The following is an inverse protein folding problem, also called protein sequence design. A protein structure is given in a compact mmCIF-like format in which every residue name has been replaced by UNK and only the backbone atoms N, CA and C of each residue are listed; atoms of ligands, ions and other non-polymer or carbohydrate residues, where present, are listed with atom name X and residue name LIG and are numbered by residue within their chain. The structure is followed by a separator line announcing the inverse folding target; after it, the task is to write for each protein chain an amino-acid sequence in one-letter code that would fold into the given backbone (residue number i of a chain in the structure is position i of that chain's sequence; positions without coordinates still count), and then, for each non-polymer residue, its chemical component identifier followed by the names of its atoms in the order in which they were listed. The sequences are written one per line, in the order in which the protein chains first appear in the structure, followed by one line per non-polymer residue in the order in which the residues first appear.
data_IF_036934099689
#
_entry.id   IF_036934099689
#
_cell.length_a   1.000
_cell.length_b   1.000
_cell.length_c   1.000
_cell.angle_alpha   90.00
_cell.angle_beta   90.00
_cell.angle_gamma   90.00
#
_symmetry.space_group_name_H-M   'P 1'
#
loop_
_entity.id
_entity.type
_entity.pdbx_description
1 polymer ?
#
# COMPACT_ATOMS: atom_id res chain seq x y z
N UNK A 1 -21.77 1.29 -0.71
CA UNK A 1 -21.02 0.86 0.42
C UNK A 1 -19.62 1.60 1.12
N UNK A 2 -19.01 1.56 1.71
CA UNK A 2 -17.79 2.11 2.24
C UNK A 2 -17.17 0.97 1.75
N UNK A 3 -15.66 1.36 1.00
CA UNK A 3 -14.47 0.27 0.91
C UNK A 3 -14.07 -0.26 1.89
N UNK A 4 -13.30 -1.40 1.49
CA UNK A 4 -12.57 -2.30 3.01
C UNK A 4 -11.14 -1.69 2.75
N UNK A 5 -10.63 -1.40 3.89
CA UNK A 5 -9.17 -0.85 3.64
C UNK A 5 -8.04 -1.91 3.74
N UNK A 6 -7.31 -1.83 3.13
CA UNK A 6 -6.45 -2.81 3.01
C UNK A 6 -4.94 -2.30 2.99
N UNK A 7 -4.34 -2.99 3.37
CA UNK A 7 -2.32 -2.73 3.14
C UNK A 7 -1.77 -3.32 2.12
N UNK A 8 -0.84 -3.10 1.69
CA UNK A 8 0.34 -4.14 1.02
C UNK A 8 1.20 -3.99 1.36
N UNK A 9 1.58 -5.26 1.84
CA UNK A 9 3.09 -5.42 1.95
C UNK A 9 3.91 -6.03 0.79
N UNK A 10 4.63 -5.69 0.36
CA UNK A 10 5.94 -5.47 -0.80
C UNK A 10 5.67 -4.38 -1.71
N UNK A 11 6.59 -4.05 -1.87
CA UNK A 11 6.98 -2.69 -3.17
C UNK A 11 7.41 -3.25 -4.48
N UNK A 12 7.35 -4.94 -4.34
CA UNK A 12 8.11 -5.12 -5.69
C UNK A 12 6.50 -5.32 -6.97
N UNK A 13 7.14 -6.05 -8.07
CA UNK A 13 6.59 -5.39 -9.03
C UNK A 13 4.55 -6.20 -9.22
N UNK A 14 4.65 -7.57 -8.25
CA UNK A 14 3.27 -7.89 -8.10
C UNK A 14 2.64 -7.24 -7.18
N UNK A 15 2.98 -6.25 -5.66
CA UNK A 15 2.36 -5.63 -5.20
C UNK A 15 2.32 -4.46 -6.38
N UNK A 16 2.72 -3.92 -7.00
CA UNK A 16 2.35 -2.69 -7.23
C UNK A 16 1.27 -2.67 -8.55
N UNK A 17 1.59 -3.88 -9.32
CA UNK A 17 0.21 -4.15 -9.91
C UNK A 17 -0.90 -4.66 -9.49
N UNK A 18 -0.84 -5.06 -8.26
CA UNK A 18 -1.97 -5.36 -7.29
C UNK A 18 -2.56 -4.16 -7.04
N UNK A 19 -1.81 -2.44 -6.50
CA UNK A 19 -1.73 -1.60 -6.23
C UNK A 19 -2.89 -1.17 -7.39
N UNK A 20 -2.45 -1.01 -8.76
CA UNK A 20 -3.22 -0.59 -9.37
C UNK A 20 -4.37 -0.65 -9.69
N UNK A 21 -4.37 -2.42 -9.30
CA UNK A 21 -5.69 -3.19 -9.36
C UNK A 21 -7.03 -2.98 -8.86
N UNK A 22 -6.44 -2.82 -7.54
CA UNK A 22 -7.45 -2.05 -6.11
C UNK A 22 -7.51 -0.06 -6.50
N UNK A 23 -6.97 0.26 -7.01
CA UNK A 23 -7.74 1.55 -7.46
C UNK A 23 -8.59 1.89 -8.50
N UNK A 24 -9.22 0.76 -9.07
CA UNK A 24 -10.03 0.25 -9.80
C UNK A 24 -10.91 -0.41 -9.26
N UNK A 25 -10.87 -1.18 -8.12
CA UNK A 25 -11.85 -1.36 -7.16
C UNK A 25 -13.10 -0.56 -6.70
N UNK A 26 -14.08 -1.67 -6.44
CA UNK A 26 -15.64 -0.62 -6.44
C UNK A 26 -15.42 -0.96 -4.49
N UNK A 27 -14.86 -2.52 -4.45
CA UNK A 27 -14.82 -2.65 -2.94
C UNK A 27 -13.53 -2.25 -2.54
N UNK A 28 -12.21 -1.87 -2.30
CA UNK A 28 -11.01 -2.29 -1.68
C UNK A 28 -10.98 -0.51 -2.07
N UNK A 29 -9.97 -0.03 -0.90
CA UNK A 29 -8.91 0.96 -0.90
C UNK A 29 -7.97 0.53 0.03
N UNK A 30 -6.84 1.19 -0.96
CA UNK A 30 -5.23 0.78 -0.46
C UNK A 30 -4.92 2.18 0.59
N UNK A 31 -4.86 1.96 1.67
CA UNK A 31 -4.57 2.77 2.44
C UNK A 31 -3.03 2.86 3.12
N UNK A 32 -2.32 1.63 2.60
CA UNK A 32 -0.57 2.19 3.16
C UNK A 32 -0.27 0.67 2.18
N UNK A 33 1.00 1.09 1.70
CA UNK A 33 1.60 0.65 0.55
C UNK A 33 3.36 0.28 1.45
N UNK A 34 3.49 -0.85 1.79
CA UNK A 34 5.08 -1.06 2.17
C UNK A 34 5.83 -1.94 1.83
N UNK A 35 6.93 -1.38 2.06
CA UNK A 35 8.48 -1.86 1.38
C UNK A 35 9.46 -1.88 2.08
N UNK A 36 10.68 -1.76 2.24
CA UNK A 36 12.02 -2.27 2.79
C UNK A 36 12.47 -0.94 1.87
N UNK A 37 12.29 -0.31 1.33
CA UNK A 37 13.59 0.62 0.11
C UNK A 37 12.21 1.64 -0.37
N UNK A 38 12.07 3.23 0.29
CA UNK A 38 11.47 4.58 -0.25
C UNK A 38 11.69 4.47 -1.40
N UNK A 39 13.22 4.33 -1.72
CA UNK A 39 13.71 4.87 -3.64
C UNK A 39 12.83 3.12 -4.23
N UNK A 40 12.31 2.53 -3.91
CA UNK A 40 12.12 1.53 -4.87
C UNK A 40 11.17 2.15 -6.16
N UNK A 41 10.85 1.61 -7.26
CA UNK A 41 10.27 2.50 -8.55
C UNK A 41 8.35 1.92 -7.89
N UNK A 42 7.91 0.35 -6.77
CA UNK A 42 6.68 0.95 -6.78
C UNK A 42 6.29 1.62 -5.44
N UNK A 43 7.32 1.95 -4.48
CA UNK A 43 7.38 2.83 -3.55
C UNK A 43 7.13 4.31 -4.22
N UNK A 44 7.71 4.64 -5.56
CA UNK A 44 7.46 6.33 -5.84
C UNK A 44 6.21 6.15 -6.86
N UNK A 45 5.88 5.06 -7.26
CA UNK A 45 4.27 4.88 -7.68
C UNK A 45 2.98 4.97 -6.84
N UNK A 46 3.27 4.64 -5.50
CA UNK A 46 2.53 4.58 -4.56
C UNK A 46 2.09 6.25 -3.97
N UNK A 47 3.13 6.57 -3.64
CA UNK A 47 3.70 8.23 -3.33
C UNK A 47 2.41 9.10 -4.58
N UNK A 48 2.87 8.75 -6.04
CA UNK A 48 2.20 9.00 -6.74
C UNK A 48 0.97 9.28 -7.38
N UNK A 49 0.22 7.71 -6.57
CA UNK A 49 -1.24 7.56 -6.27
C UNK A 49 -1.82 8.15 -4.96
N UNK A 50 -1.14 8.84 -4.20
CA UNK A 50 -1.54 9.43 -3.38
C UNK A 50 -1.74 8.53 -1.92
N UNK A 51 -1.12 7.05 -1.85
CA UNK A 51 -1.22 6.17 -1.29
C UNK A 51 0.16 6.50 -0.02
N UNK A 52 -0.50 6.09 1.01
CA UNK A 52 0.71 6.35 2.48
C UNK A 52 1.93 5.45 2.11
N UNK A 53 2.66 5.72 2.43
CA UNK A 53 4.33 4.11 2.01
C UNK A 53 4.65 4.30 3.32
N UNK A 54 5.53 3.03 3.47
CA UNK A 54 6.54 2.61 4.68
C UNK A 54 7.29 1.82 4.29
N UNK A 55 8.51 1.69 5.01
CA UNK A 55 9.81 0.91 4.17
C UNK A 55 9.92 0.23 5.59
N UNK A 56 9.46 0.64 6.77
CA UNK A 56 9.67 -0.40 7.74
C UNK A 56 9.06 -1.68 7.93
N UNK A 57 8.42 -2.29 6.77
CA UNK A 57 7.76 -3.90 6.72
C UNK A 57 7.02 -3.98 7.69
N UNK A 58 6.71 -5.09 8.29
CA UNK A 58 5.40 -5.42 9.21
C UNK A 58 5.22 -4.23 10.46
N UNK A 59 6.53 -3.79 10.77
CA UNK A 59 6.58 -3.14 11.84
C UNK A 59 4.89 -1.64 11.51
N UNK A 60 5.36 -1.59 10.29
CA UNK A 60 4.26 -0.52 10.06
C UNK A 60 3.13 -0.61 10.37
N UNK A 61 2.73 -2.04 10.42
CA UNK A 61 0.83 -2.15 10.59
C UNK A 61 1.01 -2.38 12.26
N UNK A 62 2.08 -2.82 12.83
CA UNK A 62 1.80 -3.49 14.34
C UNK A 62 2.11 -2.31 14.69
N UNK A 63 2.26 -1.05 14.37
CA UNK A 63 2.39 0.16 15.19
C UNK A 63 1.48 1.02 15.42
N UNK A 64 0.15 0.34 14.78
CA UNK A 64 -1.08 0.94 14.17
C UNK A 64 -2.01 0.07 13.83
N UNK A 65 -2.33 -0.83 14.25
CA UNK A 65 -3.22 -1.74 13.57
C UNK A 65 -4.76 -1.39 13.41
N UNK A 66 -5.05 -0.39 13.33
CA UNK A 66 -6.78 0.52 12.98
C UNK A 66 -6.19 1.43 11.87
N UNK A 67 -4.84 1.27 11.48
CA UNK A 67 -4.73 2.09 10.26
C UNK A 67 -5.09 1.64 9.05
N UNK A 68 -4.93 -0.05 9.15
CA UNK A 68 -5.06 -0.98 7.95
C UNK A 68 -6.74 -0.69 7.98
#
# INVERSE_FOLDING_TARGET
MKKLKVAILGSGNIGTDLLIKIQRSEFLQCVLFIGRNLSSPGMAKAIALGVKVSDESIYAIEKDPDAV
#
